data_IF_717623432906
#
_entry.id   IF_717623432906
#
_cell.length_a   1.000
_cell.length_b   1.000
_cell.length_c   1.000
_cell.angle_alpha   90.00
_cell.angle_beta   90.00
_cell.angle_gamma   90.00
#
_symmetry.space_group_name_H-M   'P 1'
#
loop_
_entity.id
_entity.type
_entity.pdbx_description
1 polymer ?
#
# COMPACT_ATOMS: atom_id res chain seq x y z
N UNK A 1 -38.18 -8.68 -8.77
CA UNK A 1 -37.41 -7.71 -8.15
C UNK A 1 -37.69 -6.62 -8.10
N UNK A 2 -38.30 -5.65 -6.87
CA UNK A 2 -38.78 -4.81 -6.41
C UNK A 2 -37.16 -3.32 -7.21
N UNK A 3 -37.41 -2.38 -7.48
CA UNK A 3 -36.26 -1.35 -8.14
C UNK A 3 -35.88 -0.93 -6.35
N UNK A 4 -34.96 -0.68 -6.29
CA UNK A 4 -34.01 -0.01 -5.18
C UNK A 4 -35.26 1.61 -4.98
N UNK A 5 -35.50 2.32 -3.74
CA UNK A 5 -35.76 3.38 -3.88
C UNK A 5 -34.33 4.14 -3.56
N UNK A 6 -35.17 5.79 -4.22
CA UNK A 6 -33.90 6.49 -4.32
C UNK A 6 -33.46 6.87 -2.55
N UNK A 7 -34.13 6.56 -1.72
CA UNK A 7 -33.51 7.06 -0.09
C UNK A 7 -32.46 5.69 -0.41
N UNK A 8 -32.97 4.07 -0.64
CA UNK A 8 -31.75 2.96 -0.57
C UNK A 8 -30.54 3.73 -1.33
N UNK A 9 -30.61 3.87 -2.49
CA UNK A 9 -29.46 4.19 -3.20
C UNK A 9 -28.29 5.17 -2.43
N UNK A 10 -29.30 6.59 -1.85
CA UNK A 10 -28.54 7.64 -1.34
C UNK A 10 -27.89 7.30 -0.19
N UNK A 11 -28.87 5.64 0.61
CA UNK A 11 -28.03 5.42 1.99
C UNK A 11 -26.77 4.64 2.05
N UNK A 12 -27.08 3.56 0.45
CA UNK A 12 -26.12 2.79 0.27
C UNK A 12 -24.14 3.68 0.02
N UNK A 13 -24.70 4.78 -1.00
CA UNK A 13 -23.61 5.90 -1.34
C UNK A 13 -22.92 6.06 0.19
N UNK A 14 -23.67 6.85 0.73
CA UNK A 14 -23.47 7.35 2.41
C UNK A 14 -22.41 6.17 2.98
N UNK A 15 -23.09 5.15 3.15
CA UNK A 15 -22.29 3.97 3.34
C UNK A 15 -20.99 3.68 2.97
N UNK A 16 -20.80 3.34 1.49
CA UNK A 16 -20.14 3.15 0.86
C UNK A 16 -18.68 4.43 0.70
N UNK A 17 -19.31 6.14 0.52
CA UNK A 17 -18.44 7.03 1.11
C UNK A 17 -17.60 6.24 2.56
N UNK A 18 -18.58 6.31 3.87
CA UNK A 18 -17.66 6.22 4.91
C UNK A 18 -16.31 5.20 5.41
N UNK A 19 -17.22 4.32 4.59
CA UNK A 19 -16.40 2.62 4.15
C UNK A 19 -14.93 2.69 3.60
N UNK A 20 -14.95 3.74 2.42
CA UNK A 20 -14.06 4.36 1.77
C UNK A 20 -12.83 4.99 2.48
N UNK A 21 -13.51 6.29 3.11
CA UNK A 21 -12.95 6.70 4.04
C UNK A 21 -12.13 5.85 4.90
N UNK A 22 -12.91 5.02 5.51
CA UNK A 22 -12.39 4.17 6.94
C UNK A 22 -11.05 3.39 6.35
N UNK A 23 -11.16 2.58 5.32
CA UNK A 23 -10.06 2.24 5.03
C UNK A 23 -8.59 2.69 4.51
N UNK A 24 -8.97 4.08 3.26
CA UNK A 24 -8.00 4.84 3.50
C UNK A 24 -7.16 5.84 4.53
N UNK A 25 -8.23 5.91 5.52
CA UNK A 25 -7.70 6.87 6.51
C UNK A 25 -8.15 5.91 7.72
N UNK A 26 -7.37 4.75 8.32
CA UNK A 26 -8.15 3.79 9.19
C UNK A 26 -8.30 4.84 10.70
N UNK A 27 -8.01 5.92 11.27
CA UNK A 27 -7.92 6.50 12.08
C UNK A 27 -8.57 8.17 11.50
N UNK A 28 -9.33 8.49 11.71
CA UNK A 28 -10.60 9.67 11.85
C UNK A 28 -10.74 10.19 12.79
N UNK A 29 -10.61 11.74 13.07
CA UNK A 29 -10.85 12.40 13.89
C UNK A 29 -11.82 13.83 13.86
N UNK A 30 -12.69 13.78 14.96
CA UNK A 30 -13.70 15.66 14.77
C UNK A 30 -13.08 16.55 14.76
N UNK A 31 -11.63 16.93 14.94
CA UNK A 31 -10.86 17.82 15.02
C UNK A 31 -10.01 17.46 13.98
N UNK A 32 -9.51 16.49 13.29
CA UNK A 32 -8.75 15.82 12.19
C UNK A 32 -8.93 17.22 10.71
N UNK A 33 -8.10 16.04 9.74
CA UNK A 33 -8.15 16.48 8.51
C UNK A 33 -9.05 15.76 7.82
N UNK A 34 -10.04 15.15 8.39
CA UNK A 34 -11.25 14.66 7.85
C UNK A 34 -12.45 14.61 8.71
N UNK A 35 -12.51 15.74 9.15
CA UNK A 35 -13.64 15.77 10.24
C UNK A 35 -14.88 16.66 10.07
N UNK A 36 -15.19 16.82 9.03
CA UNK A 36 -16.21 17.00 7.73
C UNK A 36 -16.88 15.53 7.82
N UNK A 37 -16.34 14.39 7.43
CA UNK A 37 -16.88 13.37 7.17
C UNK A 37 -17.08 12.31 8.23
N UNK A 38 -16.36 12.45 9.29
CA UNK A 38 -16.26 11.85 10.79
C UNK A 38 -18.05 12.06 11.17
N UNK A 39 -19.14 12.93 11.07
CA UNK A 39 -20.68 12.40 11.22
C UNK A 39 -20.87 11.75 10.38
N UNK A 40 -20.44 11.60 9.05
CA UNK A 40 -21.04 10.40 8.39
C UNK A 40 -20.69 9.22 8.71
N UNK A 41 -19.21 9.26 9.11
CA UNK A 41 -19.02 7.96 9.57
C UNK A 41 -19.50 7.46 11.23
N UNK A 42 -20.39 8.30 12.13
CA UNK A 42 -20.61 8.37 13.13
C UNK A 42 -22.52 7.60 12.96
N UNK A 43 -22.94 8.42 11.95
CA UNK A 43 -24.27 8.06 11.46
C UNK A 43 -24.32 6.67 11.04
N UNK A 44 -24.03 5.38 10.47
CA UNK A 44 -23.19 4.74 9.88
C UNK A 44 -22.38 3.50 10.96
N UNK A 45 -22.23 4.20 11.93
CA UNK A 45 -21.17 3.07 12.57
C UNK A 45 -21.38 1.43 12.72
N UNK A 46 -22.35 1.52 13.31
CA UNK A 46 -22.84 -0.07 13.44
C UNK A 46 -22.93 -0.74 11.91
N UNK A 47 -23.22 -0.21 11.39
CA UNK A 47 -23.28 -1.58 9.79
C UNK A 47 -21.92 -1.39 9.38
N UNK A 48 -21.01 -0.05 9.12
CA UNK A 48 -19.98 -0.11 8.79
C UNK A 48 -18.79 -1.19 10.27
N UNK A 49 -19.30 -1.41 10.95
CA UNK A 49 -18.60 -2.29 12.05
C UNK A 49 -18.93 -3.59 11.72
N UNK A 50 -20.27 -4.01 11.80
CA UNK A 50 -20.63 -5.08 11.00
C UNK A 50 -20.13 -5.32 9.72
N UNK A 51 -19.96 -4.69 9.39
CA UNK A 51 -19.73 -5.25 7.57
C UNK A 51 -17.76 -5.44 7.66
N UNK A 52 -17.20 -4.20 7.79
CA UNK A 52 -15.62 -4.49 7.95
C UNK A 52 -15.51 -5.85 8.83
N UNK A 53 -16.08 -6.13 10.18
CA UNK A 53 -15.62 -7.28 10.61
C UNK A 53 -16.16 -9.14 9.88
N UNK A 54 -17.32 -8.73 8.74
CA UNK A 54 -17.80 -9.98 8.23
C UNK A 54 -16.90 -9.89 6.77
N UNK A 55 -16.31 -8.87 6.02
CA UNK A 55 -16.06 -8.97 5.10
C UNK A 55 -14.31 -9.22 5.46
N UNK A 56 -13.60 -7.96 6.31
CA UNK A 56 -12.27 -7.88 6.22
C UNK A 56 -11.85 -8.68 7.30
N UNK A 57 -12.50 -8.92 8.12
CA UNK A 57 -12.26 -9.29 9.72
C UNK A 57 -11.46 -8.14 10.60
N UNK A 58 -11.86 -7.21 10.00
CA UNK A 58 -11.20 -5.44 10.47
C UNK A 58 -12.33 -4.82 11.84
N UNK A 59 -12.07 -5.23 13.14
CA UNK A 59 -12.59 -4.42 13.78
C UNK A 59 -12.61 -2.57 13.86
N UNK A 60 -13.69 -2.34 13.76
CA UNK A 60 -14.08 -0.80 14.08
C UNK A 60 -14.83 -0.19 15.49
N UNK A 61 -14.12 0.59 15.61
CA UNK A 61 -14.41 1.06 17.13
C UNK A 61 -14.87 2.97 16.59
N UNK A 62 -15.67 2.90 16.89
CA UNK A 62 -16.44 4.58 16.90
C UNK A 62 -16.20 5.71 18.24
N UNK A 63 -16.07 6.50 18.68
CA UNK A 63 -16.21 6.83 20.03
C UNK A 63 -16.65 8.49 19.17
N UNK A 64 -16.68 9.10 20.63
CA UNK A 64 -17.36 10.62 20.95
C UNK A 64 -16.74 11.58 19.42
N UNK A 65 -15.29 11.28 19.37
CA UNK A 65 -14.47 12.47 19.13
C UNK A 65 -13.27 11.22 18.37
N UNK A 66 -13.34 10.33 17.71
CA UNK A 66 -12.90 9.26 17.15
C UNK A 66 -13.56 8.37 16.37
N UNK A 67 -13.18 7.78 15.15
CA UNK A 67 -13.34 6.83 15.10
C UNK A 67 -11.69 5.69 14.21
N UNK A 68 -11.72 4.67 14.55
CA UNK A 68 -10.17 3.75 14.03
C UNK A 68 -10.60 2.70 13.83
N UNK A 69 -10.34 2.21 12.79
CA UNK A 69 -10.24 0.87 11.78
C UNK A 69 -9.16 0.24 12.07
N UNK A 70 -8.90 -1.06 12.86
CA UNK A 70 -7.93 -1.86 13.12
C UNK A 70 -7.59 -2.51 11.82
N UNK A 71 -6.99 -1.88 11.36
CA UNK A 71 -6.50 -2.33 9.64
C UNK A 71 -5.46 -3.72 10.07
N UNK A 72 -5.40 -5.31 9.60
CA UNK A 72 -4.81 -6.17 10.08
C UNK A 72 -3.60 -6.05 8.73
N UNK A 73 -1.94 -6.29 9.24
CA UNK A 73 -1.05 -6.20 8.08
C UNK A 73 -1.86 -7.62 7.71
N UNK A 74 -0.55 -7.73 6.18
CA UNK A 74 -0.81 -8.93 5.72
C UNK A 74 0.71 -9.62 5.63
N UNK A 75 1.32 -9.33 6.91
CA UNK A 75 2.67 -10.32 7.22
C UNK A 75 3.81 -9.28 6.89
N UNK A 76 5.00 -9.69 6.67
CA UNK A 76 6.36 -9.02 6.76
C UNK A 76 6.25 -8.78 5.35
N UNK A 77 6.81 -7.32 4.65
CA UNK A 77 6.76 -6.48 3.58
C UNK A 77 5.45 -5.96 3.07
N UNK A 78 4.48 -6.75 3.15
CA UNK A 78 3.79 -5.72 2.80
C UNK A 78 3.03 -4.45 3.75
N UNK A 79 3.76 -4.10 4.02
CA UNK A 79 3.75 -2.47 4.73
C UNK A 79 3.72 -1.45 3.29
N UNK A 80 3.38 -0.64 3.42
CA UNK A 80 3.53 0.67 3.09
C UNK A 80 4.44 1.71 4.24
N UNK A 81 5.72 2.59 3.56
CA UNK A 81 6.27 3.38 4.48
C UNK A 81 5.75 4.40 4.65
N UNK A 82 5.57 5.10 5.57
CA UNK A 82 5.04 6.26 5.92
C UNK A 82 6.06 7.48 5.45
N UNK A 83 5.07 8.73 5.27
CA UNK A 83 6.01 9.35 4.73
C UNK A 83 5.96 10.95 5.32
N UNK A 84 6.94 12.04 5.15
CA UNK A 84 6.63 13.15 5.36
C UNK A 84 5.76 13.75 4.88
N UNK A 85 5.24 15.09 5.14
CA UNK A 85 4.41 15.97 4.12
C UNK A 85 5.26 16.10 2.84
N UNK A 86 6.39 16.07 2.82
CA UNK A 86 7.59 16.51 1.65
C UNK A 86 7.33 15.12 0.75
N UNK A 87 6.69 14.31 1.27
CA UNK A 87 7.41 12.61 0.49
C UNK A 87 8.23 12.22 0.08
N UNK A 88 9.23 12.34 1.84
CA UNK A 88 10.44 11.83 2.40
C UNK A 88 9.60 10.34 2.91
N UNK A 89 10.43 9.11 2.56
CA UNK A 89 9.95 8.43 3.28
C UNK A 89 10.83 8.18 5.07
N UNK A 90 9.82 7.81 5.77
CA UNK A 90 10.60 7.84 7.31
C UNK A 90 11.75 6.76 7.19
N UNK A 91 12.61 7.19 8.43
CA UNK A 91 13.73 6.13 8.20
C UNK A 91 13.46 5.50 9.21
N UNK A 92 14.29 4.18 9.52
CA UNK A 92 14.09 3.78 11.06
C UNK A 92 14.34 3.92 12.03
N UNK A 93 15.44 4.95 11.89
CA UNK A 93 14.97 5.69 13.15
C UNK A 93 14.37 6.98 13.70
N UNK A 94 12.90 7.49 12.54
CA UNK A 94 11.95 7.85 12.91
C UNK A 94 10.67 7.52 13.11
N UNK A 95 10.78 5.84 13.09
CA UNK A 95 9.77 4.80 13.64
C UNK A 95 10.12 4.47 14.71
N UNK A 96 11.19 4.53 15.49
CA UNK A 96 11.94 4.13 16.71
C UNK A 96 11.54 5.41 17.55
N UNK A 97 11.87 6.72 16.99
CA UNK A 97 11.02 7.66 18.03
C UNK A 97 9.73 7.91 17.83
N UNK A 98 8.95 7.41 16.83
CA UNK A 98 7.43 7.54 16.92
C UNK A 98 7.05 6.44 18.09
N UNK A 99 7.51 5.38 17.94
CA UNK A 99 7.38 4.08 18.96
C UNK A 99 7.75 4.77 20.44
N UNK A 100 8.82 4.87 20.80
CA UNK A 100 8.89 5.75 21.92
C UNK A 100 8.17 7.07 22.59
N UNK A 101 7.64 8.21 21.72
CA UNK A 101 6.75 9.05 21.93
C UNK A 101 5.63 8.36 21.97
N UNK A 102 4.97 6.93 21.30
CA UNK A 102 3.92 6.42 21.94
C UNK A 102 3.70 5.95 22.89
N UNK A 103 5.10 5.23 23.20
CA UNK A 103 4.89 5.02 24.72
C UNK A 103 5.07 5.69 26.04
N UNK A 104 5.20 6.87 25.48
CA UNK A 104 5.36 7.65 26.67
C UNK A 104 3.99 8.52 26.77
N UNK A 105 3.11 8.51 25.55
CA UNK A 105 1.93 9.47 25.42
C UNK A 105 0.89 8.07 26.28
N UNK A 106 1.21 6.87 26.51
CA UNK A 106 -0.05 6.07 27.38
C UNK A 106 -0.36 6.78 28.84
N UNK A 107 1.02 7.47 29.08
CA UNK A 107 1.05 7.50 30.28
C UNK A 107 1.18 8.66 31.24
N UNK A 108 1.52 9.88 29.95
CA UNK A 108 1.60 10.87 30.28
C UNK A 108 0.45 12.00 30.79
N UNK A 109 0.58 12.85 31.14
CA UNK A 109 -0.57 13.71 31.66
C UNK A 109 -1.32 14.27 30.65
N UNK A 110 -2.62 14.96 31.03
CA UNK A 110 -2.84 15.71 29.91
C UNK A 110 -2.61 16.66 29.01
N UNK A 111 -1.93 17.57 30.31
CA UNK A 111 -0.99 18.61 29.10
C UNK A 111 0.19 18.20 29.40
N UNK A 112 1.57 18.45 28.52
CA UNK A 112 2.59 18.32 28.89
C UNK A 112 3.41 19.61 27.56
N UNK A 113 4.60 19.82 28.61
CA UNK A 113 5.74 20.75 27.88
C UNK A 113 6.28 19.74 27.03
N UNK A 114 6.57 20.54 25.87
CA UNK A 114 7.61 20.10 24.74
C UNK A 114 8.96 19.23 24.75
N UNK A 115 9.58 20.54 26.10
CA UNK A 115 10.59 20.04 26.43
C UNK A 115 10.81 18.51 27.08
N UNK A 116 9.78 18.47 27.95
CA UNK A 116 9.16 17.42 29.22
C UNK A 116 8.96 16.14 28.32
N UNK A 117 8.04 16.17 27.43
CA UNK A 117 7.96 15.41 26.25
C UNK A 117 9.40 14.60 25.49
N UNK A 118 9.90 15.28 25.28
CA UNK A 118 11.63 15.37 24.69
C UNK A 118 12.27 14.31 25.47
N UNK A 119 12.49 14.98 27.02
CA UNK A 119 13.42 14.70 28.05
C UNK A 119 12.39 12.87 28.33
N UNK A 120 11.29 12.80 28.52
CA UNK A 120 10.50 11.56 28.41
C UNK A 120 11.12 10.72 27.30
N UNK A 121 10.83 10.74 26.16
CA UNK A 121 11.29 10.31 24.94
C UNK A 121 12.78 9.73 24.99
N UNK A 122 14.17 10.19 25.53
CA UNK A 122 15.07 10.20 25.91
C UNK A 122 15.40 8.77 26.62
N UNK A 123 14.69 9.46 27.57
CA UNK A 123 14.57 8.34 29.18
C UNK A 123 14.04 7.31 28.94
N UNK A 124 13.04 7.05 27.72
CA UNK A 124 12.55 5.81 27.68
C UNK A 124 13.74 5.12 26.76
N UNK A 125 14.45 5.69 25.44
CA UNK A 125 15.04 5.34 24.62
C UNK A 125 16.36 4.63 25.81
N UNK A 126 16.80 4.98 26.23
CA UNK A 126 17.99 4.57 27.32
C UNK A 126 17.14 3.17 27.94
N UNK A 127 16.00 3.41 28.30
CA UNK A 127 15.59 1.69 29.51
C UNK A 127 15.27 1.18 28.25
N UNK A 128 15.12 1.53 26.69
CA UNK A 128 15.44 0.48 25.87
C UNK A 128 16.32 0.16 25.39
N UNK A 129 17.63 0.47 25.79
CA UNK A 129 18.45 -0.19 25.56
C UNK A 129 18.97 0.94 24.05
N UNK A 130 18.50 1.85 23.69
CA UNK A 130 18.90 2.21 22.36
C UNK A 130 20.11 3.37 22.62
N UNK A 131 20.91 3.59 21.51
CA UNK A 131 22.01 5.07 21.74
C UNK A 131 20.86 5.33 21.34
N UNK A 132 20.78 6.59 22.03
CA UNK A 132 20.38 8.06 20.88
C UNK A 132 21.49 8.73 21.37
N UNK A 133 22.89 8.41 20.56
CA UNK A 133 24.13 9.21 20.19
C UNK A 133 23.76 10.65 19.88
N UNK A 134 24.22 11.33 20.98
CA UNK A 134 24.04 13.21 19.86
C UNK A 134 22.37 13.93 19.80
N UNK A 135 21.53 13.81 20.82
CA UNK A 135 20.51 14.29 20.84
C UNK A 135 20.30 15.76 20.49
N UNK A 136 21.47 16.00 20.38
CA UNK A 136 21.84 17.82 20.01
C UNK A 136 21.75 17.85 18.56
N UNK A 137 22.06 17.50 17.87
CA UNK A 137 22.39 17.09 15.91
C UNK A 137 21.02 17.73 15.79
N UNK A 138 21.12 18.52 14.27
CA UNK A 138 19.88 19.20 14.09
C UNK A 138 19.03 18.38 13.44
N UNK A 139 20.28 16.96 12.75
CA UNK A 139 19.35 15.67 12.41
C UNK A 139 18.47 14.84 13.16
N UNK A 140 19.10 14.77 14.53
CA UNK A 140 18.34 14.07 15.39
C UNK A 140 16.79 14.95 15.76
N UNK A 141 16.97 16.43 16.02
CA UNK A 141 15.99 16.88 16.42
C UNK A 141 15.05 17.08 15.08
N UNK A 142 14.95 16.84 14.25
CA UNK A 142 14.41 16.82 12.65
C UNK A 142 13.73 15.91 12.57
N UNK A 143 13.97 14.10 13.20
CA UNK A 143 13.82 13.11 13.34
C UNK A 143 13.16 13.14 13.74
N UNK A 144 13.17 13.38 15.40
CA UNK A 144 12.18 13.54 16.05
C UNK A 144 10.85 14.51 15.81
N UNK A 145 11.56 15.73 15.73
CA UNK A 145 10.14 16.18 15.18
C UNK A 145 9.14 15.93 14.06
N UNK A 146 9.78 15.08 12.60
CA UNK A 146 9.43 14.46 11.86
C UNK A 146 8.08 13.41 13.10
N UNK A 147 8.63 12.75 13.75
CA UNK A 147 7.80 11.51 14.47
C UNK A 147 6.41 11.98 15.52
N UNK A 148 6.96 13.31 15.79
CA UNK A 148 6.03 14.29 16.51
C UNK A 148 4.61 14.98 15.90
N UNK A 149 5.47 15.25 14.61
CA UNK A 149 4.23 15.64 13.66
C UNK A 149 2.92 15.00 13.06
N UNK A 150 3.60 13.30 13.38
CA UNK A 150 2.51 12.09 12.97
C UNK A 150 2.15 12.38 13.82
N UNK A 151 2.41 12.24 15.12
CA UNK A 151 0.94 12.08 16.33
C UNK A 151 0.44 13.53 16.43
N UNK A 152 0.80 14.13 16.23
CA UNK A 152 -0.24 15.61 16.00
C UNK A 152 -1.21 15.24 14.64
N UNK A 153 -0.58 15.09 13.53
CA UNK A 153 -1.64 14.38 12.10
C UNK A 153 -2.65 12.84 13.01
N UNK A 154 -2.33 12.51 13.53
CA UNK A 154 -2.93 11.37 13.99
C UNK A 154 -4.03 11.86 15.00
N UNK A 155 -3.74 13.02 15.62
CA UNK A 155 -4.76 13.53 16.80
C UNK A 155 -4.50 13.19 18.41
N UNK A 156 -3.15 12.49 17.99
CA UNK A 156 -2.34 11.84 19.91
C UNK A 156 -2.14 13.06 20.62
N UNK A 157 -1.45 14.00 19.75
CA UNK A 157 -1.18 14.92 20.05
C UNK A 157 -1.79 16.46 19.36
N UNK A 158 -2.07 17.31 20.68
CA UNK A 158 -2.72 18.82 19.91
C UNK A 158 -1.45 19.90 20.28
N UNK A 159 -1.41 20.37 19.53
CA UNK A 159 -0.68 22.17 19.93
C UNK A 159 -1.58 22.95 20.19
N UNK A 160 -1.18 23.36 21.61
CA UNK A 160 -2.43 23.96 22.57
C UNK A 160 -1.75 25.47 22.35
N UNK A 161 -0.37 25.68 22.62
CA UNK A 161 0.50 26.67 22.67
C UNK A 161 1.90 26.42 21.80
N UNK A 162 2.63 26.99 21.02
CA UNK A 162 3.58 26.67 20.26
C UNK A 162 3.82 25.19 19.25
N UNK A 163 4.69 25.11 19.06
CA UNK A 163 4.87 24.03 17.92
C UNK A 163 5.61 22.72 18.44
N UNK A 164 5.15 21.77 17.63
CA UNK A 164 6.41 20.42 17.90
C UNK A 164 7.76 20.50 16.73
N UNK A 165 7.18 21.32 16.03
CA UNK A 165 8.72 21.96 15.11
C UNK A 165 9.95 22.80 15.81
N UNK A 166 9.14 23.56 16.82
CA UNK A 166 10.27 23.84 17.54
C UNK A 166 11.13 23.35 17.88
N UNK A 167 11.26 21.86 18.27
CA UNK A 167 12.26 20.81 18.72
C UNK A 167 13.08 20.98 17.39
N UNK A 168 13.00 21.52 15.72
CA UNK A 168 14.29 21.55 15.27
C UNK A 168 14.65 23.02 15.03
N UNK A 169 14.48 24.08 15.70
CA UNK A 169 14.51 25.49 15.66
C UNK A 169 15.87 25.44 16.34
N UNK A 170 17.24 25.83 16.18
CA UNK A 170 18.21 26.02 16.65
C UNK A 170 17.92 27.11 18.00
N UNK A 171 17.20 28.02 17.91
CA UNK A 171 16.73 28.66 19.14
C UNK A 171 15.81 27.94 20.18
N UNK A 172 15.58 27.17 20.02
CA UNK A 172 14.63 26.02 21.10
C UNK A 172 13.27 26.35 21.81
N UNK A 173 12.27 26.57 20.77
CA UNK A 173 10.89 27.22 21.18
C UNK A 173 10.42 25.96 22.37
N UNK A 174 9.84 26.33 23.13
CA UNK A 174 8.72 25.79 24.13
C UNK A 174 7.49 25.64 23.39
N UNK A 175 6.58 24.33 23.73
CA UNK A 175 5.25 24.53 23.54
C UNK A 175 4.26 23.55 24.12
N UNK A 176 3.13 23.51 24.73
CA UNK A 176 2.09 23.07 25.51
C UNK A 176 1.58 22.17 24.61
N UNK A 177 1.50 21.02 25.12
CA UNK A 177 0.79 19.79 24.16
C UNK A 177 0.03 19.62 24.94
N UNK A 178 -1.48 18.95 24.25
CA UNK A 178 -2.46 18.16 24.74
C UNK A 178 -2.16 16.91 23.92
N UNK A 179 -2.14 16.10 25.38
CA UNK A 179 -2.31 14.41 24.68
C UNK A 179 -3.53 13.75 25.26
N UNK A 180 -3.79 12.92 23.81
CA UNK A 180 -4.95 12.15 23.79
C UNK A 180 -4.60 10.77 23.63
N UNK A 181 -4.80 10.42 25.20
CA UNK A 181 -4.50 8.96 25.79
C UNK A 181 -4.73 7.66 24.77
N UNK A 182 -5.93 8.01 24.35
CA UNK A 182 -7.12 7.20 23.75
C UNK A 182 -7.24 7.09 22.34
N UNK A 183 -6.77 8.16 21.85
CA UNK A 183 -6.17 7.83 20.48
C UNK A 183 -4.61 7.07 20.28
N UNK A 184 -3.74 7.69 21.19
CA UNK A 184 -2.31 7.16 21.25
C UNK A 184 -2.26 5.87 21.25
N UNK A 185 -2.97 4.90 22.49
CA UNK A 185 -3.23 3.54 22.55
C UNK A 185 -4.14 3.17 21.44
N UNK A 186 -4.65 3.35 20.74
CA UNK A 186 -5.34 3.16 19.66
C UNK A 186 -4.83 3.20 18.19
N UNK A 187 -3.87 3.65 18.33
CA UNK A 187 -2.63 3.45 16.55
C UNK A 187 -1.98 2.06 16.48
N UNK A 188 -1.50 1.37 17.47
CA UNK A 188 -1.38 -0.24 16.97
C UNK A 188 -2.42 -1.01 16.80
N UNK A 189 -2.12 -1.28 15.82
CA UNK A 189 -3.59 -2.45 15.45
C UNK A 189 -3.26 -4.16 16.32
N UNK A 190 -2.13 -4.20 16.26
CA UNK A 190 -1.82 -5.42 16.30
C UNK A 190 -1.86 -5.67 18.26
N UNK A 191 -2.08 -7.25 18.57
CA UNK A 191 -1.75 -7.75 19.57
C UNK A 191 -0.61 -7.18 20.39
N UNK A 192 -0.39 -6.62 20.83
CA UNK A 192 0.79 -5.55 21.72
C UNK A 192 1.25 -6.35 22.48
N UNK A 193 0.50 -6.94 23.67
CA UNK A 193 0.72 -7.77 24.99
C UNK A 193 0.91 -9.45 24.93
N UNK A 194 0.88 -9.66 23.29
CA UNK A 194 0.57 -11.38 22.99
C UNK A 194 2.11 -11.38 22.29
N UNK A 195 2.75 -10.08 21.97
CA UNK A 195 3.56 -10.39 21.12
C UNK A 195 4.97 -10.16 21.87
N UNK A 196 6.41 -10.88 21.52
CA UNK A 196 7.28 -11.35 22.30
C UNK A 196 8.10 -10.16 21.25
N UNK A 197 8.28 -9.75 20.42
CA UNK A 197 8.96 -8.78 19.61
C UNK A 197 8.08 -8.07 19.05
N UNK A 198 9.00 -7.24 17.88
CA UNK A 198 8.09 -6.47 16.81
C UNK A 198 8.13 -7.23 15.56
N UNK A 199 8.58 -8.60 15.12
CA UNK A 199 8.79 -8.84 13.87
C UNK A 199 7.12 -10.06 14.50
N UNK A 200 7.09 -10.58 15.35
CA UNK A 200 6.17 -11.55 16.37
C UNK A 200 4.81 -10.77 16.07
N UNK A 201 4.91 -9.50 16.92
CA UNK A 201 3.67 -8.25 16.36
C UNK A 201 3.37 -8.04 15.04
N UNK A 202 4.35 -8.56 13.59
CA UNK A 202 4.00 -8.37 12.33
C UNK A 202 3.27 -9.59 11.89
N UNK A 203 3.97 -10.78 12.06
CA UNK A 203 2.92 -12.02 12.37
C UNK A 203 1.60 -12.28 13.13
N UNK A 204 1.36 -11.81 14.18
CA UNK A 204 -0.02 -12.11 14.75
C UNK A 204 -0.92 -11.15 14.32
N UNK A 205 -0.49 -9.82 13.49
CA UNK A 205 -1.22 -8.93 12.81
C UNK A 205 -1.69 -9.41 11.89
N UNK A 206 -0.73 -9.51 11.31
CA UNK A 206 -1.58 -11.19 9.74
C UNK A 206 -2.22 -12.07 10.03
N UNK A 207 -2.81 -12.21 11.48
CA UNK A 207 -3.10 -14.08 11.26
C UNK A 207 -4.51 -13.78 11.23
N UNK A 208 -5.47 -14.48 10.07
CA UNK A 208 -7.09 -13.86 9.81
C UNK A 208 -7.58 -14.22 10.94
N UNK A 209 -7.09 -15.36 11.94
CA UNK A 209 -7.40 -15.80 12.76
C UNK A 209 -8.89 -16.63 12.76
N UNK A 210 -9.81 -16.54 13.23
CA UNK A 210 -11.81 -17.78 12.70
C UNK A 210 -11.59 -17.91 11.57
N UNK A 211 -11.28 -16.77 10.34
CA UNK A 211 -11.68 -16.40 9.32
C UNK A 211 -10.90 -16.87 8.62
N UNK A 212 -9.77 -17.84 8.79
CA UNK A 212 -9.12 -18.70 7.95
C UNK A 212 -8.87 -18.13 6.52
N UNK A 213 -8.65 -19.17 5.82
CA UNK A 213 -8.23 -18.58 3.84
C UNK A 213 -9.23 -17.53 3.84
N UNK A 214 -10.16 -17.52 4.03
CA UNK A 214 -11.04 -16.90 3.47
C UNK A 214 -10.77 -15.48 3.74
N UNK A 215 -10.57 -14.99 5.23
CA UNK A 215 -10.60 -13.52 5.93
C UNK A 215 -9.33 -12.96 5.14
N UNK A 216 -8.04 -13.92 5.17
CA UNK A 216 -6.51 -13.79 4.23
C UNK A 216 -6.88 -13.11 2.59
N UNK A 217 -7.28 -13.85 2.40
CA UNK A 217 -7.76 -13.51 0.47
C UNK A 217 -8.47 -12.32 0.47
N UNK A 218 -9.53 -12.12 0.83
CA UNK A 218 -10.54 -10.69 1.25
C UNK A 218 -9.75 -9.70 1.19
N UNK A 219 -8.85 -9.52 2.21
CA UNK A 219 -7.42 -8.33 2.82
C UNK A 219 -6.43 -8.44 1.46
N UNK A 220 -6.21 -9.45 1.42
CA UNK A 220 -5.11 -8.98 -0.05
C UNK A 220 -5.94 -9.02 -1.17
N UNK A 221 -7.04 -8.96 -1.19
CA UNK A 221 -7.99 -8.41 -2.49
C UNK A 221 -8.44 -6.96 -2.01
N UNK A 222 -8.29 -6.85 -1.44
CA UNK A 222 -8.20 -5.13 -0.99
C UNK A 222 -7.10 -4.59 -0.59
N UNK A 223 -5.88 -5.01 -0.42
CA UNK A 223 -4.69 -4.33 0.41
C UNK A 223 -3.57 -4.68 -0.72
N UNK A 224 -3.91 -5.65 -2.17
CA UNK A 224 -3.12 -5.45 -3.11
C UNK A 224 -3.91 -5.09 -4.57
N UNK A 225 -2.71 -4.39 -5.41
CA UNK A 225 -3.65 -4.42 -6.54
C UNK A 225 -3.73 -5.99 -7.53
N UNK A 226 -3.69 -6.21 -7.19
CA UNK A 226 -3.57 -8.07 -7.77
C UNK A 226 -3.27 -9.34 -7.38
N UNK A 227 -4.64 -10.45 -6.85
CA UNK A 227 -4.26 -11.24 -6.45
C UNK A 227 -3.95 -12.13 -7.17
N UNK A 228 -2.83 -12.98 -7.74
CA UNK A 228 -2.57 -14.11 -8.22
C UNK A 228 -2.66 -15.59 -7.54
N UNK A 229 -3.18 -16.34 -8.44
CA UNK A 229 -3.88 -17.39 -8.10
C UNK A 229 -2.46 -18.71 -7.40
N UNK A 230 -1.43 -18.60 -8.35
CA UNK A 230 -0.25 -19.09 -7.72
C UNK A 230 0.21 -19.08 -6.68
N UNK A 231 -0.03 -17.63 -6.16
CA UNK A 231 0.63 -17.27 -5.10
C UNK A 231 -0.61 -17.58 -3.76
N UNK A 232 -1.69 -18.57 -3.66
CA UNK A 232 -2.53 -18.75 -2.53
C UNK A 232 -2.04 -19.99 -2.31
N UNK A 233 -2.44 -20.84 -1.07
CA UNK A 233 -2.43 -22.32 -0.56
C UNK A 233 -3.63 -22.69 -1.60
N UNK A 234 -3.51 -24.15 -1.40
CA UNK A 234 -4.46 -25.20 -2.28
C UNK A 234 -5.99 -24.67 -1.89
N UNK A 235 -6.27 -24.43 -0.10
CA UNK A 235 -7.65 -24.08 0.29
C UNK A 235 -7.94 -23.05 -0.24
N UNK A 236 -7.07 -21.70 0.05
CA UNK A 236 -7.42 -20.24 -0.52
C UNK A 236 -7.56 -19.99 -1.82
N UNK A 237 -7.27 -21.15 -3.14
CA UNK A 237 -7.36 -20.66 -4.32
C UNK A 237 -8.80 -21.76 -4.76
N UNK A 238 -9.13 -22.58 -3.94
CA UNK A 238 -10.17 -23.46 -4.23
C UNK A 238 -11.48 -22.68 -3.45
N UNK A 239 -11.13 -21.94 -2.56
CA UNK A 239 -12.39 -21.00 -1.84
C UNK A 239 -12.42 -20.21 -2.80
N UNK A 240 -11.90 -19.30 -3.17
CA UNK A 240 -11.74 -17.90 -4.25
C UNK A 240 -12.05 -18.69 -5.73
N UNK A 241 -11.72 -19.40 -6.45
CA UNK A 241 -12.51 -19.81 -7.55
C UNK A 241 -13.90 -20.28 -7.55
N UNK A 242 -14.59 -20.76 -6.36
CA UNK A 242 -15.62 -21.04 -6.09
C UNK A 242 -16.81 -20.12 -5.75
N UNK A 243 -15.93 -19.06 -5.53
CA UNK A 243 -16.95 -17.84 -4.81
C UNK A 243 -16.33 -16.24 -5.31
N UNK A 244 -15.99 -16.65 -5.98
CA UNK A 244 -15.39 -15.08 -6.92
C UNK A 244 -16.89 -14.13 -7.08
N UNK A 245 -17.65 -14.72 -7.62
CA UNK A 245 -19.40 -13.59 -7.86
C UNK A 245 -19.61 -13.16 -6.90
N UNK A 246 -19.40 -14.03 -5.88
CA UNK A 246 -20.56 -13.61 -4.43
C UNK A 246 -19.13 -12.59 -3.56
N UNK A 247 -17.99 -12.86 -3.69
CA UNK A 247 -17.04 -11.77 -2.82
C UNK A 247 -16.98 -10.50 -3.99
N UNK A 248 -17.34 -10.67 -5.27
CA UNK A 248 -17.18 -9.18 -6.10
C UNK A 248 -18.33 -8.18 -5.81
N UNK A 249 -19.75 -9.37 -5.13
CA UNK A 249 -20.50 -8.54 -4.35
C UNK A 249 -20.53 -7.79 -3.18
N UNK A 250 -19.62 -8.73 -2.00
CA UNK A 250 -19.63 -7.76 -1.31
C UNK A 250 -18.55 -6.77 -1.20
N UNK A 251 -17.80 -6.75 -1.99
CA UNK A 251 -16.96 -5.61 -2.58
C UNK A 251 -17.44 -4.34 -3.19
N UNK A 252 -18.45 -5.05 -3.82
CA UNK A 252 -19.26 -4.08 -4.32
C UNK A 252 -20.57 -3.07 -3.26
N UNK A 253 -20.88 -3.87 -2.46
CA UNK A 253 -21.62 -3.55 -1.67
C UNK A 253 -20.75 -2.86 -0.43
N UNK A 254 -19.86 -2.83 -0.17
CA UNK A 254 -18.93 -2.43 0.91
C UNK A 254 -18.26 -1.27 0.37
N UNK A 255 -17.48 -1.30 -0.88
CA UNK A 255 -16.49 0.13 -1.41
C UNK A 255 -16.62 0.44 -2.44
N UNK A 256 -17.55 -0.11 -3.22
CA UNK A 256 -18.00 0.19 -4.49
C UNK A 256 -17.16 -0.32 -5.52
N UNK A 257 -16.13 -0.89 -5.35
CA UNK A 257 -15.44 -2.25 -6.17
C UNK A 257 -15.69 -2.82 -7.18
N UNK A 258 -15.36 -3.04 -8.79
CA UNK A 258 -15.34 -4.17 -9.16
C UNK A 258 -15.08 -5.04 -9.77
N UNK A 259 -15.03 -6.26 -9.43
CA UNK A 259 -13.69 -7.20 -9.72
C UNK A 259 -13.44 -7.80 -11.15
N UNK A 260 -12.37 -7.78 -11.61
CA UNK A 260 -11.71 -7.90 -12.92
C UNK A 260 -11.23 -9.44 -12.51
N UNK A 261 -11.92 -10.94 -13.04
CA UNK A 261 -11.24 -11.82 -13.07
C UNK A 261 -10.77 -12.70 -13.69
N UNK A 262 -9.66 -13.16 -13.69
CA UNK A 262 -9.14 -14.15 -15.19
C UNK A 262 -8.51 -15.49 -14.68
N UNK A 263 -8.13 -16.01 -15.79
CA UNK A 263 -7.68 -17.19 -14.93
C UNK A 263 -6.32 -17.24 -14.44
N UNK A 264 -5.64 -16.51 -14.51
CA UNK A 264 -4.48 -15.78 -13.61
C UNK A 264 -4.39 -15.34 -12.18
N UNK A 265 -5.31 -14.85 -11.93
CA UNK A 265 -6.21 -14.26 -10.74
C UNK A 265 -7.11 -13.18 -10.95
N UNK A 266 -6.98 -12.08 -9.88
CA UNK A 266 -8.21 -11.46 -9.19
C UNK A 266 -7.68 -10.02 -9.15
N UNK A 267 -8.37 -9.01 -9.28
CA UNK A 267 -8.12 -7.52 -9.09
C UNK A 267 -9.02 -6.90 -8.99
N UNK A 268 -9.11 -6.29 -8.04
CA UNK A 268 -10.22 -5.70 -7.41
C UNK A 268 -10.16 -4.09 -8.19
N UNK A 269 -11.07 -3.26 -9.08
CA UNK A 269 -11.00 -2.30 -9.38
C UNK A 269 -11.68 -1.33 -8.83
N UNK A 270 -11.13 0.18 -8.82
CA UNK A 270 -11.91 1.40 -7.94
C UNK A 270 -12.26 1.83 -8.97
N UNK A 271 -13.71 2.34 -9.71
CA UNK A 271 -14.08 2.87 -11.02
C UNK A 271 -14.14 4.44 -10.78
N UNK A 272 -13.82 4.36 -9.40
CA UNK A 272 -13.51 6.48 -9.02
C UNK A 272 -12.41 6.56 -8.73
N UNK A 273 -11.24 6.04 -8.81
CA UNK A 273 -9.87 6.17 -8.60
C UNK A 273 -9.70 6.99 -7.39
N UNK A 274 -10.24 6.82 -6.15
CA UNK A 274 -10.29 7.35 -5.08
C UNK A 274 -10.00 6.28 -4.02
N UNK A 275 -9.80 5.04 -3.71
CA UNK A 275 -8.84 4.06 -3.22
C UNK A 275 -7.80 3.74 -3.65
N UNK A 276 -7.28 4.12 -4.47
CA UNK A 276 -6.00 3.38 -5.09
C UNK A 276 -4.97 4.81 -4.59
N UNK A 277 -3.57 4.34 -3.79
CA UNK A 277 -2.86 4.89 -3.94
C UNK A 277 -1.47 4.68 -4.71
N UNK A 278 -1.40 4.00 -5.59
CA UNK A 278 -0.48 3.81 -6.64
C UNK A 278 -1.07 3.91 -7.89
N UNK A 279 -1.01 5.06 -8.66
CA UNK A 279 -1.78 5.64 -9.94
C UNK A 279 -1.17 5.10 -11.20
N UNK A 280 -1.67 4.27 -12.01
CA UNK A 280 -0.83 4.46 -13.24
C UNK A 280 -2.35 3.59 -14.00
N UNK A 281 -2.70 4.41 -15.31
CA UNK A 281 -1.50 5.67 -15.86
C UNK A 281 -1.68 7.09 -14.76
N UNK A 282 -0.26 7.38 -14.54
CA UNK A 282 -0.43 8.50 -13.34
C UNK A 282 0.28 9.49 -13.73
N UNK A 283 0.67 10.75 -13.49
CA UNK A 283 1.38 11.79 -13.72
C UNK A 283 3.09 12.16 -13.18
N UNK A 284 3.50 12.43 -14.23
CA UNK A 284 4.72 12.89 -14.03
C UNK A 284 5.82 12.05 -14.48
N UNK A 285 7.16 12.07 -14.59
CA UNK A 285 8.31 11.26 -15.33
C UNK A 285 8.30 9.82 -14.99
N UNK A 286 7.98 9.12 -13.78
CA UNK A 286 8.24 7.78 -13.33
C UNK A 286 6.56 6.99 -14.21
N UNK A 287 5.78 7.80 -13.83
CA UNK A 287 4.50 6.81 -14.12
C UNK A 287 4.28 6.90 -15.47
N UNK A 288 4.44 7.85 -16.48
CA UNK A 288 4.56 8.25 -17.59
C UNK A 288 5.69 7.02 -18.49
N UNK A 289 6.63 6.86 -17.64
CA UNK A 289 7.96 5.60 -18.29
C UNK A 289 7.35 4.84 -17.84
N UNK A 290 7.36 4.26 -16.89
CA UNK A 290 6.66 2.88 -16.38
C UNK A 290 5.52 1.91 -17.11
N UNK A 291 4.49 3.57 -17.46
CA UNK A 291 3.71 3.02 -18.56
C UNK A 291 3.74 2.59 -19.95
N UNK A 292 4.40 3.49 -20.76
CA UNK A 292 4.96 3.45 -21.66
C UNK A 292 6.24 1.77 -21.59
N UNK A 293 6.96 1.64 -20.70
CA UNK A 293 8.12 0.57 -20.64
C UNK A 293 7.02 -0.76 -20.36
N UNK A 294 5.78 -0.28 -19.72
CA UNK A 294 5.25 -2.18 -19.40
C UNK A 294 4.75 -2.26 -21.03
N UNK A 295 3.94 -1.57 -21.90
CA UNK A 295 3.36 -1.12 -22.85
C UNK A 295 4.35 -1.87 -23.73
N UNK A 296 5.88 -1.45 -23.51
CA UNK A 296 6.84 -1.97 -25.23
C UNK A 296 7.17 -3.70 -24.55
N UNK A 297 7.37 -3.55 -23.18
CA UNK A 297 7.80 -5.09 -22.58
C UNK A 297 6.46 -6.14 -22.99
N UNK A 298 4.94 -6.09 -22.73
CA UNK A 298 4.25 -6.85 -23.21
C UNK A 298 4.11 -6.47 -25.10
N UNK A 299 4.32 -5.89 -25.79
CA UNK A 299 4.48 -6.45 -27.34
C UNK A 299 5.77 -6.91 -27.60
N UNK A 300 6.77 -7.12 -26.28
CA UNK A 300 8.01 -7.71 -27.37
C UNK A 300 8.10 -8.79 -26.76
N UNK A 301 7.81 -9.40 -25.00
CA UNK A 301 7.55 -10.44 -25.17
C UNK A 301 6.30 -11.25 -25.23
N UNK A 302 5.28 -10.89 -25.49
CA UNK A 302 3.79 -12.01 -25.67
C UNK A 302 3.93 -13.05 -24.80
N UNK A 303 3.27 -12.32 -23.32
CA UNK A 303 3.29 -13.47 -22.50
C UNK A 303 2.54 -14.77 -22.97
N UNK A 304 2.73 -15.78 -22.60
CA UNK A 304 2.38 -17.37 -22.67
C UNK A 304 1.63 -17.87 -21.38
N UNK A 305 0.91 -18.84 -21.78
CA UNK A 305 0.43 -19.51 -20.57
C UNK A 305 1.36 -20.54 -19.85
N UNK A 306 2.35 -20.51 -20.15
CA UNK A 306 3.38 -21.37 -19.39
C UNK A 306 4.00 -20.40 -17.90
N UNK A 307 3.88 -21.58 -16.99
CA UNK A 307 4.56 -21.02 -15.43
C UNK A 307 6.10 -20.72 -15.45
N UNK A 308 6.26 -19.58 -15.29
CA UNK A 308 7.86 -19.24 -15.14
C UNK A 308 8.41 -19.16 -13.89
N UNK A 309 9.74 -19.79 -13.62
CA UNK A 309 10.23 -19.64 -12.54
C UNK A 309 10.52 -18.09 -12.12
N UNK A 310 9.97 -17.96 -10.72
CA UNK A 310 9.89 -16.62 -10.18
C UNK A 310 9.77 -16.22 -9.04
N UNK A 311 10.01 -14.95 -8.38
CA UNK A 311 9.83 -14.60 -7.18
C UNK A 311 9.98 -15.12 -6.00
N UNK A 312 10.94 -15.79 -5.20
CA UNK A 312 10.56 -16.16 -4.21
C UNK A 312 11.02 -18.14 -3.94
N UNK A 313 11.47 -18.00 -5.62
CA UNK A 313 11.19 -19.98 -5.60
C UNK A 313 9.67 -20.18 -6.35
N UNK A 314 9.06 -19.59 -6.54
CA UNK A 314 7.58 -20.38 -6.78
C UNK A 314 7.68 -19.86 -8.72
N UNK A 315 6.34 -20.80 -9.14
CA UNK A 315 6.47 -20.66 -10.60
C UNK A 315 5.23 -19.78 -10.75
N UNK A 316 5.27 -18.80 -11.15
CA UNK A 316 4.28 -17.52 -11.59
C UNK A 316 3.91 -17.36 -13.27
N UNK A 317 2.91 -16.88 -13.30
CA UNK A 317 2.39 -16.92 -14.74
C UNK A 317 3.12 -15.56 -15.37
N UNK A 318 4.47 -15.64 -15.85
CA UNK A 318 4.07 -14.51 -16.51
C UNK A 318 5.55 -15.01 -17.69
N UNK A 319 6.61 -14.22 -17.97
CA UNK A 319 7.49 -14.23 -19.11
C UNK A 319 8.42 -13.29 -18.69
N UNK A 320 9.92 -13.87 -18.16
CA UNK A 320 10.82 -13.81 -18.52
C UNK A 320 11.65 -13.18 -19.15
N UNK A 321 12.03 -11.85 -18.15
CA UNK A 321 12.35 -10.27 -19.13
C UNK A 321 14.14 -10.89 -19.34
N UNK A 322 14.34 -10.83 -20.89
CA UNK A 322 16.02 -11.09 -20.86
C UNK A 322 16.71 -10.10 -20.38
N UNK A 323 18.03 -10.34 -20.01
CA UNK A 323 18.83 -8.95 -19.18
C UNK A 323 19.21 -8.27 -20.29
N UNK A 324 19.36 -6.93 -19.78
CA UNK A 324 19.14 -5.81 -20.33
C UNK A 324 17.98 -5.01 -21.52
N UNK A 325 17.29 -5.46 -21.83
CA UNK A 325 16.08 -5.22 -22.72
C UNK A 325 15.33 -4.06 -21.99
N UNK A 326 14.91 -4.00 -20.42
CA UNK A 326 14.75 -2.89 -19.46
C UNK A 326 15.56 -1.61 -19.67
N UNK A 327 16.79 -1.84 -19.88
CA UNK A 327 17.74 -0.54 -20.26
C UNK A 327 17.78 -0.32 -21.48
N UNK A 328 17.55 -1.10 -22.63
CA UNK A 328 17.42 -0.59 -24.30
C UNK A 328 15.84 -0.22 -23.85
N UNK A 329 15.02 -0.85 -23.75
CA UNK A 329 13.48 0.15 -24.14
C UNK A 329 13.80 1.52 -23.11
N UNK A 330 14.25 1.49 -21.73
CA UNK A 330 13.89 2.91 -21.37
C UNK A 330 14.98 4.11 -21.94
N UNK A 331 15.90 3.51 -22.27
CA UNK A 331 16.72 3.93 -23.40
C UNK A 331 16.22 4.88 -24.51
N UNK A 332 15.48 3.78 -25.12
CA UNK A 332 14.46 4.36 -26.59
C UNK A 332 13.73 5.04 -25.86
N UNK A 333 12.96 4.52 -24.78
CA UNK A 333 11.61 6.07 -24.24
C UNK A 333 12.54 7.28 -23.97
N UNK A 334 13.57 7.42 -23.79
CA UNK A 334 14.32 8.93 -22.71
C UNK A 334 14.16 9.32 -24.32
N UNK A 335 15.48 8.49 -25.35
CA UNK A 335 15.68 9.34 -26.47
C UNK A 335 13.80 9.86 -27.18
N UNK A 336 12.87 9.22 -27.54
CA UNK A 336 11.46 9.39 -28.18
C UNK A 336 11.14 10.38 -27.40
N UNK A 337 10.67 10.08 -26.28
CA UNK A 337 9.64 11.47 -25.28
C UNK A 337 10.36 12.06 -24.19
N UNK A 338 11.39 12.29 -23.56
CA UNK A 338 11.92 12.40 -22.85
C UNK A 338 11.93 14.28 -22.95
N UNK A 339 11.95 14.68 -24.04
CA UNK A 339 11.67 16.20 -24.49
C UNK A 339 10.44 16.61 -24.28
N UNK A 340 9.94 15.42 -25.26
CA UNK A 340 8.62 16.05 -25.60
C UNK A 340 7.62 16.04 -24.61
N UNK A 341 7.70 14.90 -23.59
CA UNK A 341 6.74 15.33 -22.72
C UNK A 341 7.50 15.87 -21.21
N UNK A 342 8.53 16.38 -21.86
CA UNK A 342 8.84 17.61 -20.47
C UNK A 342 9.72 16.48 -19.33
N UNK A 343 9.94 15.02 -19.39
CA UNK A 343 10.16 14.56 -18.15
C UNK A 343 11.68 15.70 -17.19
N UNK A 344 11.87 14.86 -16.22
CA UNK A 344 12.17 15.89 -15.15
C UNK A 344 13.97 15.47 -15.83
N UNK A 345 14.50 16.55 -15.81
CA UNK A 345 16.20 16.25 -16.10
C UNK A 345 16.99 15.57 -15.08
N UNK A 346 16.62 15.75 -13.68
CA UNK A 346 17.38 14.76 -12.85
C UNK A 346 17.55 13.26 -13.34
N UNK A 347 16.01 13.19 -13.70
CA UNK A 347 16.04 11.38 -14.65
C UNK A 347 16.67 11.63 -16.13
N UNK A 348 16.57 12.20 -16.81
CA UNK A 348 17.33 12.55 -18.32
C UNK A 348 18.38 12.00 -17.88
N UNK A 349 19.17 12.98 -17.16
CA UNK A 349 20.85 12.82 -16.71
C UNK A 349 21.45 11.62 -15.95
N UNK A 350 20.28 10.65 -15.15
CA UNK A 350 20.02 9.66 -14.81
C UNK A 350 19.44 8.62 -15.43
N UNK A 351 19.52 7.83 -16.23
CA UNK A 351 18.63 6.62 -16.25
C UNK A 351 18.53 5.68 -15.60
N UNK A 352 19.58 5.12 -15.61
CA UNK A 352 19.59 4.36 -14.41
C UNK A 352 18.83 4.34 -12.89
N UNK A 353 18.31 5.61 -12.84
CA UNK A 353 17.27 6.23 -11.31
C UNK A 353 15.78 6.14 -11.95
N UNK A 354 15.95 6.49 -13.36
CA UNK A 354 14.58 6.43 -14.07
C UNK A 354 13.81 4.59 -13.76
N UNK A 355 15.54 3.49 -14.39
CA UNK A 355 14.91 2.51 -14.22
C UNK A 355 14.41 1.71 -13.06
N UNK A 356 15.45 2.10 -12.13
CA UNK A 356 14.97 1.95 -10.64
C UNK A 356 13.60 2.06 -9.94
N UNK A 357 13.22 3.62 -10.41
CA UNK A 357 11.78 4.05 -9.80
C UNK A 357 10.66 3.20 -10.53
N UNK A 358 10.73 3.41 -11.89
CA UNK A 358 9.89 2.74 -12.71
C UNK A 358 9.75 1.25 -12.36
N UNK A 359 11.00 0.73 -12.31
CA UNK A 359 10.45 -0.95 -12.07
C UNK A 359 9.40 -0.84 -10.72
N UNK A 360 10.32 -0.28 -9.50
CA UNK A 360 9.83 -0.03 -8.24
C UNK A 360 8.03 0.51 -8.75
N UNK A 361 7.87 0.96 -9.01
CA UNK A 361 6.36 1.58 -9.20
C UNK A 361 5.73 0.24 -9.90
N UNK A 362 6.01 -0.89 -11.30
CA UNK A 362 5.68 -1.86 -12.08
C UNK A 362 5.83 -2.57 -10.55
N UNK A 363 6.65 -3.06 -9.94
CA UNK A 363 6.73 -4.12 -9.11
C UNK A 363 5.72 -3.83 -8.07
N UNK A 364 5.60 -2.61 -7.41
CA UNK A 364 4.57 -2.23 -6.31
C UNK A 364 2.65 -2.71 -6.86
N UNK A 365 2.58 -2.27 -8.57
CA UNK A 365 1.28 -2.36 -9.09
C UNK A 365 1.37 -3.82 -9.26
N UNK A 366 1.92 -4.85 -8.91
CA UNK A 366 2.49 -6.61 -9.57
C UNK A 366 2.24 -6.96 -11.32
N UNK A 367 3.14 -6.11 -11.30
CA UNK A 367 3.11 -6.23 -12.81
C UNK A 367 3.98 -6.88 -13.62
N UNK A 368 5.29 -6.27 -12.73
CA UNK A 368 6.88 -7.22 -13.00
C UNK A 368 7.25 -7.57 -11.78
N UNK A 369 8.02 -8.34 -11.28
CA UNK A 369 8.65 -9.35 -10.19
C UNK A 369 10.03 -9.11 -10.62
N UNK A 370 10.75 -9.43 -9.54
CA UNK A 370 12.01 -9.68 -9.69
C UNK A 370 12.00 -11.45 -9.17
N UNK A 371 12.92 -11.87 -10.72
CA UNK A 371 13.14 -12.91 -10.73
C UNK A 371 13.95 -13.70 -9.68
N UNK A 372 13.92 -14.98 -9.07
CA UNK A 372 14.32 -15.49 -8.33
C UNK A 372 14.27 -17.38 -8.34
N UNK A 373 15.36 -18.31 -7.24
CA UNK A 373 15.66 -19.59 -7.93
C UNK A 373 14.50 -20.14 -7.29
N UNK A 374 13.56 -21.33 -8.36
CA UNK A 374 12.90 -22.27 -7.91
C UNK A 374 13.06 -22.90 -6.65
N UNK A 375 11.97 -22.81 -5.56
CA UNK A 375 11.98 -24.02 -4.32
C UNK A 375 11.79 -25.05 -4.76
N UNK A 376 12.63 -26.09 -4.05
CA UNK A 376 12.43 -27.62 -3.97
C UNK A 376 11.25 -28.28 -4.27
N UNK A 377 10.17 -27.79 -3.35
CA UNK A 377 8.97 -28.14 -2.55
C UNK A 377 7.89 -27.61 -4.03
N UNK A 378 7.82 -26.77 -4.79
CA UNK A 378 6.93 -26.24 -5.83
C UNK A 378 5.66 -25.29 -5.43
N UNK A 379 5.33 -25.52 -3.81
CA UNK A 379 4.83 -24.61 -2.83
C UNK A 379 5.18 -23.55 -2.41
N UNK A 380 4.33 -22.36 -3.01
CA UNK A 380 4.69 -21.10 -1.60
C UNK A 380 3.83 -21.08 -0.76
N UNK A 381 4.26 -21.53 0.25
CA UNK A 381 3.17 -20.69 1.24
C UNK A 381 4.13 -19.51 1.57
N UNK A 382 3.46 -18.31 1.89
CA UNK A 382 4.20 -17.21 2.48
C UNK A 382 5.52 -17.23 3.49
N UNK A 383 5.97 -16.51 3.58
CA UNK A 383 7.24 -16.46 4.32
C UNK A 383 7.05 -16.58 5.58
N UNK A 384 5.83 -16.41 5.98
CA UNK A 384 5.32 -15.97 6.96
C UNK A 384 4.66 -17.08 7.91
N UNK A 385 4.08 -18.40 6.88
CA UNK A 385 3.36 -19.20 7.29
C UNK A 385 4.11 -20.40 7.75
N UNK A 386 5.31 -20.39 7.14
CA UNK A 386 6.30 -21.40 7.58
C UNK A 386 7.34 -21.08 8.82
N UNK A 387 6.98 -19.68 9.15
CA UNK A 387 7.30 -19.65 10.91
C UNK A 387 6.56 -19.72 11.90
N UNK A 388 5.59 -20.28 11.68
CA UNK A 388 4.36 -20.84 12.37
C UNK A 388 4.47 -21.51 12.71
N UNK A 389 5.50 -22.84 11.81
CA UNK A 389 5.42 -23.98 12.45
C UNK A 389 7.09 -24.71 12.93
N UNK A 390 7.82 -23.49 12.70
CA UNK A 390 9.35 -24.24 13.94
C UNK A 390 10.06 -23.51 13.19
N UNK A 391 10.77 -22.75 14.00
CA UNK A 391 12.51 -22.36 14.10
C UNK A 391 12.99 -20.84 13.58
N UNK A 392 13.07 -20.02 14.92
CA UNK A 392 13.35 -18.98 15.10
C UNK A 392 14.88 -18.62 14.07
N UNK A 393 14.95 -18.21 13.37
CA UNK A 393 15.96 -16.95 12.95
C UNK A 393 15.60 -16.03 11.60
N UNK A 394 15.79 -14.50 12.46
CA UNK A 394 15.60 -13.11 12.08
C UNK A 394 16.22 -13.24 10.68
N UNK A 395 15.46 -13.09 9.68
CA UNK A 395 15.89 -12.44 8.39
C UNK A 395 16.20 -11.30 8.96
N UNK A 396 17.46 -10.20 9.44
CA UNK A 396 17.65 -8.72 9.33
C UNK A 396 18.48 -8.63 8.12
N UNK A 397 17.81 -8.46 6.98
CA UNK A 397 18.99 -7.38 6.02
C UNK A 397 17.97 -6.70 4.95
N UNK A 398 17.08 -5.49 5.19
CA UNK A 398 16.33 -5.10 4.05
C UNK A 398 16.75 -3.85 3.48
N UNK A 399 18.59 -4.23 3.94
CA UNK A 399 19.03 -2.95 3.14
C UNK A 399 19.95 -4.02 1.82
N UNK A 400 19.50 -5.42 1.75
CA UNK A 400 20.30 -5.95 0.88
C UNK A 400 19.51 -6.16 -0.61
N UNK A 401 17.79 -5.74 -0.35
CA UNK A 401 17.27 -5.52 -1.72
C UNK A 401 17.14 -4.77 -2.61
N UNK A 402 18.57 -3.34 -1.75
CA UNK A 402 18.81 -2.34 -2.91
C UNK A 402 19.72 -2.71 -3.87
N UNK A 403 20.58 -4.34 -3.64
CA UNK A 403 22.03 -3.97 -4.19
C UNK A 403 21.73 -5.15 -5.06
N UNK A 404 20.49 -5.92 -5.23
CA UNK A 404 20.06 -7.25 -6.34
C UNK A 404 19.37 -7.06 -7.04
N UNK A 405 19.82 -5.83 -7.89
CA UNK A 405 18.86 -5.10 -8.89
C UNK A 405 19.06 -5.47 -10.31
N UNK A 406 20.32 -6.45 -10.08
CA UNK A 406 21.10 -6.87 -11.63
C UNK A 406 20.73 -8.56 -11.88
N UNK A 407 19.54 -8.73 -11.21
CA UNK A 407 19.03 -10.01 -12.06
C UNK A 407 17.95 -9.92 -12.38
N UNK A 408 17.46 -10.77 -13.31
CA UNK A 408 16.67 -11.17 -14.12
C UNK A 408 14.94 -11.01 -14.00
N UNK A 409 14.25 -10.03 -14.27
CA UNK A 409 12.71 -10.13 -14.20
C UNK A 409 11.55 -10.85 -14.71
N UNK A 410 10.62 -10.81 -13.88
CA UNK A 410 9.49 -11.67 -14.71
C UNK A 410 8.21 -10.38 -15.05
N UNK A 411 8.10 -10.42 -16.18
CA UNK A 411 6.64 -9.86 -16.57
C UNK A 411 5.66 -10.77 -16.42
N UNK A 412 4.72 -10.27 -15.38
CA UNK A 412 3.92 -10.90 -14.63
C UNK A 412 2.27 -10.58 -15.85
N UNK A 413 1.23 -11.54 -15.59
CA UNK A 413 0.33 -11.68 -16.56
C UNK A 413 -1.02 -10.23 -16.50
N UNK A 414 -0.70 -9.68 -15.31
CA UNK A 414 -1.40 -8.63 -15.35
C UNK A 414 -1.21 -7.05 -15.98
N UNK A 415 0.28 -7.15 -16.88
CA UNK A 415 0.56 -6.45 -17.63
C UNK A 415 0.21 -6.27 -18.56
N UNK A 416 -0.17 -7.25 -19.00
CA UNK A 416 -1.03 -7.76 -20.65
C UNK A 416 -2.39 -6.62 -20.92
N UNK A 417 -2.65 -6.08 -19.53
CA UNK A 417 -4.20 -5.12 -19.02
C UNK A 417 -3.59 -3.36 -20.32
N UNK A 418 -2.36 -3.22 -19.91
CA UNK A 418 -1.67 -1.99 -20.30
C UNK A 418 -1.56 -2.00 -22.37
N UNK A 419 -1.27 -2.94 -21.95
CA UNK A 419 -1.51 -3.60 -23.88
C UNK A 419 -2.59 -3.33 -24.83
N UNK A 420 -3.77 -3.90 -24.25
CA UNK A 420 -4.68 -3.88 -25.14
C UNK A 420 -5.49 -2.44 -25.54
N UNK A 421 -5.14 -1.31 -25.03
CA UNK A 421 -6.06 0.11 -25.53
C UNK A 421 -5.24 0.65 -26.74
N UNK A 422 -3.93 0.48 -27.31
CA UNK A 422 -3.71 0.79 -28.38
C UNK A 422 -4.21 -0.39 -29.58
N UNK A 423 -4.27 -1.29 -29.03
CA UNK A 423 -4.69 -2.14 -30.37
C UNK A 423 -5.65 -2.31 -30.79
N UNK A 424 -7.12 -1.35 -30.38
CA UNK A 424 -8.51 -1.40 -30.41
C UNK A 424 -7.89 0.05 -30.98
N UNK A 425 -7.53 0.90 -31.36
CA UNK A 425 -8.02 2.32 -31.82
C UNK A 425 -6.80 1.91 -33.15
N UNK A 426 -6.17 1.12 -33.37
CA UNK A 426 -5.54 0.65 -35.19
C UNK A 426 -6.59 0.02 -35.76
N UNK A 427 -7.46 -0.75 -34.92
CA UNK A 427 -8.43 -1.79 -35.68
C UNK A 427 -9.93 -0.78 -36.24
N UNK A 428 -9.91 0.15 -35.70
CA UNK A 428 -11.25 1.74 -36.09
C UNK A 428 -10.47 2.04 -37.06
N UNK A 429 -9.19 2.30 -36.88
CA UNK A 429 -8.87 3.07 -38.40
C UNK A 429 -9.07 1.82 -39.56
N UNK A 430 -8.28 0.57 -39.45
CA UNK A 430 -8.63 0.07 -40.08
C UNK A 430 -10.11 -0.09 -41.02
N UNK A 431 -11.10 -0.68 -39.90
CA UNK A 431 -12.76 -0.60 -40.44
C UNK A 431 -13.22 0.79 -41.02
N UNK A 432 -12.68 2.14 -40.56
CA UNK A 432 -12.94 3.02 -41.43
C UNK A 432 -12.71 3.49 -42.65
N UNK A 433 -12.33 2.50 -43.64
CA UNK A 433 -11.27 3.32 -44.92
C UNK A 433 -12.59 2.58 -45.55
N UNK A 434 -13.48 3.02 -46.50
CA UNK A 434 -14.86 2.74 -47.25
C UNK A 434 -13.60 2.00 -48.68
N UNK A 435 -13.79 0.71 -49.07
CA UNK A 435 -13.61 0.14 -50.24
C UNK A 435 -14.02 1.07 -51.78
N UNK A 436 -13.11 1.96 -52.02
CA UNK A 436 -12.93 2.42 -53.27
C UNK A 436 -12.50 1.52 -54.56
N UNK A 437 -13.46 0.86 -54.58
CA UNK A 437 -13.01 -0.01 -56.45
C UNK A 437 -14.39 -0.32 -56.87
N UNK A 438 -15.06 0.18 -58.10
CA UNK A 438 -16.02 -0.62 -58.68
C UNK A 438 -16.43 1.13 -59.44
N UNK A 439 -16.01 1.53 -60.31
CA UNK A 439 -16.44 2.16 -61.55
C UNK A 439 -16.57 1.23 -62.30
N UNK A 440 -17.15 0.62 -63.07
CA UNK A 440 -17.17 0.00 -64.79
C UNK A 440 -17.43 1.01 -65.59
N UNK A 441 -16.11 1.43 -66.90
CA UNK A 441 -15.98 1.75 -67.47
C UNK A 441 -17.88 1.52 -68.65
N UNK A 442 -18.53 2.26 -68.96
CA UNK A 442 -18.81 2.30 -70.46
C UNK A 442 -19.23 3.56 -71.62
#
# INVERSE_FOLDING_TARGET
MALPSSHDVALAAERRSAARLLLRHPLVTADGPHADAFPLVRRHADWLAQRFQQVLGYRLLVEATYARLFKAGLGPGSGHRMERSTGTPFTPRTYAYLALALSVLVTAPEQVLLSQLVADVRAAAVDAGLSIEDSGRPVEKRTLAAALRRLVDWGALTETDGSVGSVAAEAGGEALLTVNREIARSIVAGPLTQSTDGADLVLRSADPGFGGPRTYVRRRLVETPVVYLDELTEAERDWLRTRQRREAEAFSELLGLEAEIRAEGVAMIDPDDELTDLRLPGTGTVAQAALLLVDRLVRRLRPDEAGHPAVGGRLTIGVPIPPGLVAELLDELVEEYGRRANWQRGYLDSPALLRADALELLSRMRLVAPAGPLRADGHGVPPWYERAAGDGRAVTDVSAARTAVVGEWVLLAAAARYATTVSLKHADQRAAQPDRQGEPSS
#
